data_IF_038665225708
#
_entry.id   IF_038665225708
#
_cell.length_a   1.000
_cell.length_b   1.000
_cell.length_c   1.000
_cell.angle_alpha   90.00
_cell.angle_beta   90.00
_cell.angle_gamma   90.00
#
_symmetry.space_group_name_H-M   'P 1'
#
loop_
_entity.id
_entity.type
_entity.pdbx_description
1 polymer ?
#
# COMPACT_ATOMS: atom_id res chain seq x y z
N UNK A 1 15.71 27.35 11.96
CA UNK A 1 14.01 26.98 11.78
C UNK A 1 13.93 26.18 10.09
N UNK A 2 13.46 25.02 10.48
CA UNK A 2 13.41 23.86 8.83
C UNK A 2 12.79 25.11 8.20
N UNK A 3 13.12 25.20 7.15
CA UNK A 3 12.06 26.22 6.30
C UNK A 3 10.80 25.15 5.64
N UNK A 4 9.86 25.67 5.43
CA UNK A 4 8.79 25.21 5.78
C UNK A 4 8.38 24.77 4.13
N UNK A 5 8.11 23.19 4.11
CA UNK A 5 8.28 22.43 2.71
C UNK A 5 7.22 22.55 2.02
N UNK A 6 6.12 22.58 3.41
CA UNK A 6 4.75 22.82 2.60
C UNK A 6 4.73 23.96 2.26
N UNK A 7 4.22 23.89 0.91
CA UNK A 7 3.89 24.90 -0.10
C UNK A 7 2.80 25.63 -0.05
N UNK A 8 2.53 26.75 0.21
CA UNK A 8 1.33 27.57 0.71
C UNK A 8 0.32 27.58 -0.66
N UNK A 9 0.31 26.96 -1.70
CA UNK A 9 -0.66 26.62 -2.63
C UNK A 9 -2.02 26.58 -2.09
N UNK A 10 -2.16 28.07 -1.74
CA UNK A 10 -3.39 28.25 -1.34
C UNK A 10 -3.67 29.14 -0.63
N UNK A 11 -5.23 29.49 0.31
CA UNK A 11 -5.48 31.01 0.08
C UNK A 11 -5.03 32.31 0.98
N UNK A 12 -3.91 31.68 1.62
CA UNK A 12 -3.02 32.70 2.45
C UNK A 12 -2.26 33.94 1.35
N UNK A 13 -2.38 33.99 -0.09
CA UNK A 13 -1.67 35.09 -0.89
C UNK A 13 -2.81 35.22 -2.04
N UNK A 14 -4.04 34.81 -1.74
CA UNK A 14 -4.82 35.30 -2.67
C UNK A 14 -6.37 36.41 -2.28
N UNK A 15 -6.17 37.39 -3.17
CA UNK A 15 -7.16 38.46 -2.32
C UNK A 15 -8.77 37.98 -1.88
N UNK A 16 -8.93 36.60 -2.55
CA UNK A 16 -10.18 36.05 -2.47
C UNK A 16 -10.66 36.12 -1.07
N UNK A 17 -9.39 35.77 -0.37
CA UNK A 17 -9.87 34.73 1.10
C UNK A 17 -9.59 36.08 2.29
N UNK A 18 -8.72 37.03 2.01
CA UNK A 18 -9.13 38.35 3.00
C UNK A 18 -10.05 39.00 3.51
N UNK A 19 -11.32 38.44 2.49
CA UNK A 19 -12.66 38.77 2.58
C UNK A 19 -13.59 38.50 3.49
N UNK A 20 -12.83 37.58 4.25
CA UNK A 20 -13.44 36.90 5.56
C UNK A 20 -12.99 37.37 7.09
N UNK A 21 -13.77 38.21 7.45
CA UNK A 21 -13.53 38.85 8.63
C UNK A 21 -12.97 37.70 9.91
N UNK A 22 -13.29 36.61 9.55
CA UNK A 22 -12.49 35.54 10.89
C UNK A 22 -11.82 35.08 9.77
N UNK A 23 -10.45 34.71 10.42
CA UNK A 23 -9.68 33.83 9.48
C UNK A 23 -10.30 32.25 9.44
N UNK A 24 -10.89 31.98 8.55
CA UNK A 24 -11.78 30.97 8.71
C UNK A 24 -10.77 29.61 9.14
N UNK A 25 -11.37 28.88 10.29
CA UNK A 25 -10.39 27.40 10.33
C UNK A 25 -10.98 26.52 9.44
N UNK A 26 -12.19 27.02 9.12
CA UNK A 26 -12.57 25.75 8.01
C UNK A 26 -12.13 25.75 6.44
N UNK A 27 -11.85 27.20 6.19
CA UNK A 27 -11.40 27.29 5.24
C UNK A 27 -9.84 26.83 4.88
N UNK A 28 -8.84 26.49 5.75
CA UNK A 28 -7.42 26.03 6.32
C UNK A 28 -8.26 23.92 6.16
N UNK A 29 -8.85 23.84 6.32
CA UNK A 29 -9.35 22.50 6.63
C UNK A 29 -9.45 22.25 5.26
N UNK A 30 -10.01 22.47 4.68
CA UNK A 30 -10.72 23.06 2.66
C UNK A 30 -8.93 22.84 1.90
N UNK A 31 -8.10 23.51 2.98
CA UNK A 31 -6.86 23.39 1.81
C UNK A 31 -6.22 22.36 2.33
N UNK A 32 -6.12 21.87 3.47
CA UNK A 32 -5.39 20.44 4.30
C UNK A 32 -5.85 19.19 3.36
N UNK A 33 -7.38 19.13 3.12
CA UNK A 33 -8.17 18.02 2.74
C UNK A 33 -7.72 18.04 1.07
N UNK A 34 -7.67 19.77 0.37
CA UNK A 34 -6.90 19.22 -1.03
C UNK A 34 -5.62 18.80 -1.50
N UNK A 35 -4.70 19.78 -0.71
CA UNK A 35 -2.88 19.50 -0.66
C UNK A 35 -2.33 18.36 -0.36
N UNK A 36 -3.20 17.87 1.10
CA UNK A 36 -2.47 16.86 1.73
C UNK A 36 -3.43 15.70 1.92
N UNK A 37 -4.73 15.29 2.54
CA UNK A 37 -6.06 14.42 3.01
C UNK A 37 -5.34 13.48 2.20
N UNK A 38 -6.32 14.34 0.60
CA UNK A 38 -6.66 13.77 -0.30
C UNK A 38 -5.14 13.79 -1.20
N UNK A 39 -5.15 15.23 -1.46
CA UNK A 39 -4.06 15.95 -2.36
C UNK A 39 -4.11 14.98 -4.35
N UNK A 40 -2.93 15.51 -5.17
CA UNK A 40 -2.70 14.63 -5.80
C UNK A 40 -2.59 13.30 -5.98
N UNK A 41 -2.72 12.86 -4.65
CA UNK A 41 -2.71 11.02 -4.61
C UNK A 41 -4.03 10.28 -5.21
N UNK A 42 -4.92 10.95 -5.43
CA UNK A 42 -6.15 11.01 -6.06
C UNK A 42 -5.88 10.37 -7.16
N UNK A 43 -5.60 11.12 -8.30
CA UNK A 43 -5.01 11.00 -9.74
C UNK A 43 -4.23 9.69 -9.53
N UNK A 44 -3.66 9.37 -9.09
CA UNK A 44 -2.70 8.08 -8.78
C UNK A 44 -3.83 6.98 -8.76
N UNK A 45 -4.84 7.15 -7.63
CA UNK A 45 -5.72 5.92 -6.78
C UNK A 45 -6.66 5.94 -8.00
N UNK A 46 -6.81 6.61 -8.79
CA UNK A 46 -8.24 6.26 -9.70
C UNK A 46 -7.71 6.26 -11.23
N UNK A 47 -6.20 6.18 -11.06
CA UNK A 47 -5.88 5.49 -12.67
C UNK A 47 -5.82 6.68 -13.46
N UNK A 48 -5.83 7.71 -13.31
CA UNK A 48 -5.84 8.85 -13.85
C UNK A 48 -4.75 9.72 -14.51
N UNK A 49 -3.71 9.16 -13.99
CA UNK A 49 -2.79 9.16 -14.58
C UNK A 49 -1.82 7.63 -13.74
N UNK A 50 -1.18 6.85 -14.39
CA UNK A 50 -0.75 5.53 -13.99
C UNK A 50 0.63 5.04 -13.02
N UNK A 51 0.40 4.76 -12.36
CA UNK A 51 1.25 5.00 -11.25
C UNK A 51 3.06 4.69 -11.89
N UNK A 52 3.22 4.42 -13.21
CA UNK A 52 4.56 4.39 -13.63
C UNK A 52 5.11 5.50 -14.04
N UNK A 53 4.29 6.50 -14.69
CA UNK A 53 4.18 7.56 -14.96
C UNK A 53 4.81 8.38 -14.59
N UNK A 54 5.38 9.51 -15.50
CA UNK A 54 6.86 10.72 -14.94
C UNK A 54 5.31 11.19 -14.15
N UNK A 55 4.88 11.58 -13.76
CA UNK A 55 4.18 12.57 -12.73
C UNK A 55 3.48 11.65 -11.36
N UNK A 56 3.74 10.40 -11.44
CA UNK A 56 3.57 9.87 -10.40
C UNK A 56 4.73 9.92 -9.72
N UNK A 57 5.98 9.88 -9.95
CA UNK A 57 7.50 10.32 -9.53
C UNK A 57 7.08 11.87 -9.06
N UNK A 58 6.73 12.88 -9.39
CA UNK A 58 6.41 14.24 -8.85
C UNK A 58 5.81 14.01 -7.70
N UNK A 59 4.64 13.73 -7.81
CA UNK A 59 3.96 13.22 -6.53
C UNK A 59 3.58 12.26 -5.11
N UNK A 60 5.06 11.63 -5.60
CA UNK A 60 5.02 10.90 -4.78
C UNK A 60 6.42 11.15 -3.62
N UNK A 61 7.20 12.08 -4.59
CA UNK A 61 8.14 12.39 -4.28
C UNK A 61 8.33 13.65 -3.55
N UNK A 62 6.97 14.74 -3.88
CA UNK A 62 6.54 15.70 -3.06
C UNK A 62 5.70 15.47 -2.14
N UNK A 63 4.65 13.93 -2.24
CA UNK A 63 4.29 13.40 -0.89
C UNK A 63 4.97 13.34 0.03
N UNK A 64 6.32 12.09 -0.10
CA UNK A 64 7.12 11.95 1.31
C UNK A 64 8.31 12.73 1.06
N UNK A 65 8.69 13.68 0.63
CA UNK A 65 9.71 14.89 1.05
C UNK A 65 9.50 16.42 1.80
N UNK A 66 8.01 16.41 0.96
CA UNK A 66 7.34 17.87 1.74
C UNK A 66 6.24 18.24 2.49
N UNK A 67 5.30 17.63 1.77
CA UNK A 67 3.73 17.85 2.04
C UNK A 67 3.94 17.02 3.61
N UNK A 68 4.06 15.85 3.61
CA UNK A 68 3.88 15.13 5.01
C UNK A 68 5.05 15.16 6.01
N UNK A 69 6.26 16.51 6.05
CA UNK A 69 7.36 16.37 6.33
C UNK A 69 7.54 17.43 7.32
N UNK A 70 6.01 18.81 7.38
CA UNK A 70 6.44 19.99 7.27
C UNK A 70 5.65 20.02 8.67
N UNK A 71 5.99 21.49 9.21
CA UNK A 71 5.31 21.71 10.83
C UNK A 71 4.03 21.60 10.34
N UNK A 72 2.95 20.86 11.29
CA UNK A 72 1.85 21.39 11.32
C UNK A 72 1.36 23.36 11.46
N UNK A 73 0.82 23.74 10.34
CA UNK A 73 0.65 25.29 10.68
C UNK A 73 -0.44 25.53 11.61
N UNK A 74 -0.45 25.29 12.71
CA UNK A 74 -1.02 24.93 13.98
C UNK A 74 -2.71 23.90 13.81
N UNK A 75 -2.25 22.84 12.72
CA UNK A 75 -3.41 22.34 11.86
C UNK A 75 -2.67 20.69 11.82
N UNK A 76 -3.38 19.68 12.84
CA UNK A 76 -2.72 18.13 12.89
C UNK A 76 -3.25 18.06 11.36
N UNK A 77 -2.35 17.91 9.86
CA UNK A 77 -2.93 17.74 8.69
C UNK A 77 -1.80 16.50 8.23
N UNK A 78 -0.75 16.50 8.99
CA UNK A 78 0.24 15.23 8.90
C UNK A 78 0.76 14.83 10.63
N UNK A 79 1.04 13.56 10.34
CA UNK A 79 1.44 13.60 12.10
C UNK A 79 2.79 14.76 12.06
N UNK A 80 3.27 15.17 13.58
CA UNK A 80 4.07 15.53 14.20
C UNK A 80 5.66 14.54 13.73
N UNK A 81 6.26 14.96 12.60
CA UNK A 81 7.28 14.25 11.79
C UNK A 81 8.75 15.28 12.18
N UNK A 82 9.95 14.98 12.70
CA UNK A 82 11.21 15.41 12.33
C UNK A 82 11.52 14.53 11.12
N UNK A 83 12.75 15.64 10.60
CA UNK A 83 13.50 15.68 9.75
C UNK A 83 14.62 14.25 9.40
N UNK A 84 15.13 13.92 11.06
CA UNK A 84 15.68 12.40 11.52
C UNK A 84 14.74 11.29 11.54
N UNK A 85 13.34 11.73 11.39
CA UNK A 85 12.31 10.63 11.14
C UNK A 85 11.82 10.26 9.78
N UNK A 86 12.13 11.37 8.82
CA UNK A 86 11.62 11.28 7.24
C UNK A 86 11.50 9.90 7.06
N UNK A 87 12.64 9.27 7.02
CA UNK A 87 12.55 7.82 6.39
C UNK A 87 11.19 7.03 6.85
N UNK A 88 11.54 6.92 8.37
CA UNK A 88 10.73 5.92 8.91
C UNK A 88 9.02 6.46 9.08
N UNK A 89 8.93 7.89 9.11
CA UNK A 89 7.43 8.61 9.59
C UNK A 89 7.14 9.40 8.13
N UNK A 90 7.84 9.65 7.26
CA UNK A 90 7.57 10.29 5.99
C UNK A 90 6.72 9.37 5.08
N UNK A 91 5.69 10.47 4.31
CA UNK A 91 4.37 9.91 3.16
C UNK A 91 3.29 9.68 4.19
N UNK A 92 3.09 9.86 5.60
CA UNK A 92 2.25 9.92 6.27
C UNK A 92 1.17 10.83 6.99
N UNK A 93 0.23 10.79 6.42
CA UNK A 93 -1.29 11.61 7.27
C UNK A 93 -1.87 11.25 8.30
N UNK A 94 -2.11 12.57 8.99
CA UNK A 94 -2.86 12.35 10.58
C UNK A 94 -4.16 11.10 10.44
N UNK A 95 -4.80 11.11 9.27
CA UNK A 95 -5.88 9.94 8.89
C UNK A 95 -5.39 8.93 8.00
N UNK A 96 -4.54 7.67 8.75
CA UNK A 96 -3.67 7.04 8.33
C UNK A 96 -4.65 6.29 6.74
N UNK A 97 -5.56 6.16 7.36
CA UNK A 97 -6.36 4.79 6.81
C UNK A 97 -7.54 5.67 5.59
N UNK A 98 -7.28 6.93 5.74
CA UNK A 98 -7.89 7.56 4.28
C UNK A 98 -8.08 7.56 3.25
N UNK A 99 -6.22 8.41 2.75
CA UNK A 99 -5.57 8.29 2.15
C UNK A 99 -4.00 7.75 2.12
N UNK A 100 -3.59 6.75 1.77
CA UNK A 100 -1.87 6.49 1.55
C UNK A 100 -1.56 6.20 0.08
N UNK A 101 -0.37 6.27 -0.23
CA UNK A 101 0.16 5.74 -1.26
C UNK A 101 0.71 3.93 -1.37
N UNK A 102 0.45 3.32 -0.58
CA UNK A 102 0.42 1.99 -0.47
C UNK A 102 0.23 1.59 -1.66
N UNK A 103 -1.06 1.71 -2.22
CA UNK A 103 -1.63 1.26 -3.63
C UNK A 103 -0.57 1.78 -5.05
N UNK A 104 -0.27 2.65 -4.86
CA UNK A 104 1.18 3.55 -6.02
C UNK A 104 1.92 2.59 -5.66
N UNK A 105 2.62 2.61 -4.49
CA UNK A 105 4.14 1.59 -4.62
C UNK A 105 3.96 0.05 -4.79
N UNK A 106 2.52 -0.53 -4.62
CA UNK A 106 2.32 -1.70 -5.19
C UNK A 106 2.50 -1.64 -6.35
N UNK A 107 1.62 -1.21 -7.44
CA UNK A 107 1.53 -0.99 -9.22
C UNK A 107 3.13 -0.77 -9.39
N UNK A 108 4.20 -0.19 -8.82
CA UNK A 108 5.01 0.35 -9.29
C UNK A 108 6.11 -0.73 -9.24
N UNK A 109 5.87 -2.08 -7.91
CA UNK A 109 6.43 -3.19 -7.56
C UNK A 109 7.26 -2.29 -6.37
N UNK A 110 6.89 -0.88 -5.22
CA UNK A 110 8.02 -0.82 -4.89
C UNK A 110 7.58 -1.11 -3.48
N UNK A 111 7.60 -2.53 -2.83
CA UNK A 111 6.84 -3.22 -1.78
C UNK A 111 7.24 -2.89 -0.68
N UNK A 112 8.83 -2.49 -0.41
CA UNK A 112 9.30 -1.98 0.49
C UNK A 112 8.89 -0.49 1.26
N UNK A 113 8.42 0.43 0.57
CA UNK A 113 7.93 1.43 0.61
C UNK A 113 6.23 1.40 0.87
N UNK A 114 5.55 0.39 0.61
CA UNK A 114 4.16 0.03 0.67
C UNK A 114 4.15 -0.56 1.89
N UNK A 115 5.11 -1.42 1.96
CA UNK A 115 5.12 -2.80 3.75
C UNK A 115 5.27 -1.19 4.77
N UNK A 116 6.47 -0.39 4.55
CA UNK A 116 6.74 0.64 5.30
C UNK A 116 5.64 1.03 6.14
N UNK A 117 4.74 1.91 4.90
CA UNK A 117 3.19 2.41 4.75
C UNK A 117 2.24 1.96 5.39
N UNK A 118 1.94 0.59 5.26
CA UNK A 118 1.08 -0.06 5.82
C UNK A 118 1.19 -0.56 7.55
N UNK A 119 2.24 -0.64 7.84
CA UNK A 119 2.54 -0.94 9.27
C UNK A 119 2.84 0.46 10.10
N UNK A 120 2.94 1.50 9.53
CA UNK A 120 3.19 2.82 10.17
C UNK A 120 1.64 3.35 9.91
N UNK A 121 0.98 2.93 9.27
CA UNK A 121 -0.88 3.25 9.63
C UNK A 121 -1.26 2.42 10.21
N UNK A 122 -0.82 1.29 10.57
CA UNK A 122 -1.26 -0.04 11.53
C UNK A 122 -0.69 0.57 12.71
N UNK A 123 0.43 0.63 12.94
CA UNK A 123 1.17 1.37 14.47
C UNK A 123 0.52 2.67 14.79
N UNK A 124 0.28 3.30 14.20
CA UNK A 124 -0.36 5.11 14.12
C UNK A 124 -1.31 4.90 14.65
N UNK A 125 -2.58 4.16 14.34
CA UNK A 125 -3.77 4.45 14.37
C UNK A 125 -4.60 2.71 15.62
N UNK A 126 -3.63 1.69 15.81
CA UNK A 126 -4.82 1.03 16.58
C UNK A 126 -4.43 0.51 17.69
N UNK A 127 -5.68 0.46 18.32
CA UNK A 127 -5.70 0.28 19.97
C UNK A 127 -5.97 -1.35 19.94
N UNK A 128 -5.08 -1.79 20.69
CA UNK A 128 -5.18 -3.29 20.93
C UNK A 128 -6.17 -3.69 21.90
N UNK A 129 -5.83 -2.70 22.93
CA UNK A 129 -6.70 -3.27 24.64
C UNK A 129 -8.04 -3.02 23.76
N UNK A 130 -8.59 -2.68 23.01
CA UNK A 130 -9.95 -2.30 22.65
C UNK A 130 -10.22 -2.87 21.12
N UNK A 131 -9.31 -3.56 20.34
CA UNK A 131 -9.47 -4.19 18.87
C UNK A 131 -9.82 -3.27 18.23
N UNK A 132 -9.70 -1.92 17.98
CA UNK A 132 -10.21 -0.99 16.98
C UNK A 132 -8.64 -0.18 16.41
N UNK A 133 -9.51 0.67 15.13
CA UNK A 133 -8.34 1.80 14.59
C UNK A 133 -9.31 2.97 14.89
N UNK A 134 -8.71 4.05 15.37
CA UNK A 134 -9.20 5.21 15.15
C UNK A 134 -8.79 6.21 13.78
N UNK A 135 -9.84 6.60 14.03
CA UNK A 135 -9.59 8.08 12.97
C UNK A 135 -8.72 8.45 12.39
N UNK A 136 -7.67 9.07 13.61
CA UNK A 136 -6.90 10.00 13.14
C UNK A 136 -5.58 10.11 14.69
N UNK A 137 -4.69 10.28 13.99
CA UNK A 137 -3.46 10.46 15.26
C UNK A 137 -3.19 11.98 15.40
N UNK A 138 -2.79 12.47 16.37
CA UNK A 138 -2.25 13.75 16.51
C UNK A 138 -0.59 13.75 16.18
N UNK A 139 -0.16 12.71 17.21
CA UNK A 139 1.56 12.18 16.72
C UNK A 139 1.72 11.08 16.64
N UNK A 140 2.69 11.20 15.93
CA UNK A 140 3.02 9.21 15.82
C UNK A 140 3.01 8.13 17.38
N UNK A 141 2.01 7.44 17.11
CA UNK A 141 1.81 6.34 18.04
C UNK A 141 0.96 7.26 19.66
N UNK A 142 0.33 8.52 19.25
CA UNK A 142 -0.53 8.94 19.93
C UNK A 142 -1.85 9.09 19.02
N UNK A 143 -2.69 8.13 19.14
CA UNK A 143 -4.07 8.52 18.05
C UNK A 143 -4.89 9.70 18.75
N UNK A 144 -6.00 10.26 18.23
CA UNK A 144 -7.03 10.61 19.03
C UNK A 144 -8.05 10.15 19.80
N UNK A 145 -8.39 8.58 19.62
CA UNK A 145 -9.46 7.75 19.78
C UNK A 145 -9.27 7.78 21.27
N UNK A 146 -9.78 6.18 21.92
CA UNK A 146 -10.38 5.34 20.38
C UNK A 146 -11.95 5.82 19.82
N UNK A 147 -11.72 6.56 18.96
CA UNK A 147 -12.97 6.41 18.32
C UNK A 147 -13.39 5.95 17.09
N UNK A 148 -14.17 5.06 17.03
CA UNK A 148 -14.77 4.14 15.87
C UNK A 148 -14.87 4.85 14.53
N UNK A 149 -13.93 4.44 13.64
CA UNK A 149 -14.11 5.03 12.63
C UNK A 149 -14.33 3.50 11.19
N UNK A 150 -15.46 2.73 11.02
CA UNK A 150 -15.54 1.83 10.53
C UNK A 150 -15.09 1.73 9.11
N UNK A 151 -14.69 2.91 8.20
CA UNK A 151 -14.59 2.79 7.01
C UNK A 151 -12.79 3.04 6.85
N UNK A 152 -12.18 3.63 7.64
CA UNK A 152 -10.94 3.18 8.00
C UNK A 152 -10.23 2.21 8.13
N UNK A 153 -11.29 1.30 8.91
CA UNK A 153 -10.81 -0.09 9.17
C UNK A 153 -11.40 -1.05 7.96
N UNK A 154 -11.91 -1.19 7.30
CA UNK A 154 -12.36 -1.33 6.30
C UNK A 154 -11.42 -1.11 5.35
N UNK A 155 -10.77 0.38 4.91
CA UNK A 155 -9.86 0.39 4.15
C UNK A 155 -8.65 -0.22 4.23
N UNK A 156 -8.20 -0.07 5.43
CA UNK A 156 -6.78 -0.88 5.93
C UNK A 156 -7.14 -2.43 5.82
N UNK A 157 -8.08 -3.24 5.75
CA UNK A 157 -8.12 -4.34 5.53
C UNK A 157 -8.04 -4.56 4.25
N UNK A 158 -8.66 -3.63 3.14
CA UNK A 158 -8.75 -3.52 1.86
C UNK A 158 -7.43 -3.48 1.39
N UNK A 159 -6.27 -2.54 2.06
CA UNK A 159 -4.73 -2.59 1.83
C UNK A 159 -4.27 -4.06 1.76
N UNK A 160 -4.52 -4.68 3.05
CA UNK A 160 -4.29 -6.34 3.65
C UNK A 160 -4.41 -6.99 2.47
N UNK A 161 -5.59 -6.77 1.68
CA UNK A 161 -5.71 -7.68 0.49
C UNK A 161 -5.27 -6.89 -0.31
N UNK A 162 -4.71 -5.68 -0.60
CA UNK A 162 -4.01 -5.27 -1.81
C UNK A 162 -2.50 -5.94 -2.10
N UNK A 163 -1.84 -6.38 -0.64
CA UNK A 163 -0.68 -7.03 -0.63
C UNK A 163 -1.11 -8.40 -1.23
N UNK A 164 -1.78 -9.09 -0.84
CA UNK A 164 -2.23 -10.56 -0.88
C UNK A 164 -2.87 -11.17 -2.16
N UNK A 165 -3.59 -10.47 -2.90
CA UNK A 165 -4.53 -10.34 -3.89
C UNK A 165 -4.97 -9.01 -4.47
N UNK A 166 -4.46 -8.86 -5.66
CA UNK A 166 -4.81 -7.51 -6.64
C UNK A 166 -5.60 -7.48 -7.57
N UNK A 167 -6.24 -7.30 -8.04
CA UNK A 167 -6.84 -6.64 -9.15
C UNK A 167 -6.31 -5.66 -10.23
N UNK A 168 -5.84 -5.56 -11.16
CA UNK A 168 -4.79 -4.39 -11.87
C UNK A 168 -5.24 -4.68 -13.47
N UNK A 169 -6.12 -3.56 -14.31
CA UNK A 169 -7.11 -4.11 -15.45
C UNK A 169 -6.92 -5.75 -15.26
N UNK A 170 -6.51 -6.10 -16.36
CA UNK A 170 -7.18 -7.36 -16.53
C UNK A 170 -6.29 -8.41 -16.07
N UNK A 171 -5.29 -8.01 -15.23
CA UNK A 171 -4.23 -9.08 -14.33
C UNK A 171 -4.84 -8.65 -12.96
N UNK A 172 -4.17 -10.35 -12.59
CA UNK A 172 -4.28 -11.03 -11.00
C UNK A 172 -3.29 -10.95 -10.47
N UNK A 173 -3.04 -10.45 -9.25
CA UNK A 173 -1.60 -10.13 -8.86
C UNK A 173 -1.52 -11.00 -7.19
N UNK A 174 -0.96 -12.11 -7.02
CA UNK A 174 -0.61 -12.94 -5.88
C UNK A 174 0.50 -12.84 -5.01
N UNK A 175 0.26 -12.31 -3.97
CA UNK A 175 1.13 -12.00 -2.93
C UNK A 175 2.65 -11.07 -3.22
N UNK A 176 1.79 -10.07 -4.19
CA UNK A 176 2.78 -8.73 -4.67
C UNK A 176 3.45 -8.12 -3.59
N UNK A 177 2.70 -7.84 -2.45
CA UNK A 177 2.97 -6.72 -1.36
C UNK A 177 3.30 -7.41 -0.43
N UNK A 178 3.84 -8.58 -0.12
CA UNK A 178 3.74 -9.21 1.06
C UNK A 178 5.15 -9.49 1.42
N UNK A 179 5.57 -9.00 3.23
CA UNK A 179 7.05 -9.01 3.65
C UNK A 179 7.85 -10.26 3.32
N UNK A 180 8.78 -10.52 3.08
CA UNK A 180 9.46 -11.20 2.65
C UNK A 180 9.86 -12.68 3.96
N UNK A 181 9.51 -11.79 5.51
CA UNK A 181 9.43 -13.01 6.34
C UNK A 181 8.46 -13.77 6.65
N UNK A 182 7.24 -13.46 5.84
CA UNK A 182 5.92 -14.45 5.30
C UNK A 182 6.56 -15.40 4.50
N UNK A 183 7.49 -15.58 3.95
CA UNK A 183 8.10 -16.77 3.59
C UNK A 183 9.07 -17.39 4.24
N UNK A 184 9.53 -17.43 5.57
CA UNK A 184 10.68 -17.52 6.11
C UNK A 184 10.23 -19.42 6.47
N UNK A 185 11.44 -19.82 6.27
CA UNK A 185 11.17 -21.68 6.58
C UNK A 185 9.94 -21.63 7.63
N UNK A 186 9.12 -22.53 7.35
CA UNK A 186 8.24 -23.23 7.96
C UNK A 186 7.36 -21.73 8.18
N UNK A 187 7.04 -20.79 7.21
CA UNK A 187 6.01 -20.28 7.41
C UNK A 187 4.48 -20.59 6.22
N UNK A 188 3.52 -20.78 6.88
CA UNK A 188 2.62 -20.75 6.04
C UNK A 188 1.92 -19.55 5.40
N UNK A 189 1.39 -19.59 4.07
CA UNK A 189 0.45 -18.46 4.14
C UNK A 189 -0.94 -19.06 3.16
N UNK A 190 -2.83 -18.77 3.93
CA UNK A 190 -3.29 -19.61 3.02
C UNK A 190 -4.68 -18.41 2.98
N UNK A 191 -5.25 -18.73 1.90
CA UNK A 191 -6.03 -17.64 1.46
C UNK A 191 -7.03 -18.47 0.89
N UNK A 192 -8.62 -18.61 1.13
CA UNK A 192 -9.66 -19.28 1.28
C UNK A 192 -10.83 -18.25 0.44
N UNK A 193 -11.31 -18.63 -0.58
CA UNK A 193 -12.31 -17.77 -1.77
C UNK A 193 -12.22 -16.59 -1.18
N UNK A 194 -11.05 -15.89 -1.94
CA UNK A 194 -10.44 -14.37 -1.77
C UNK A 194 -11.25 -13.68 -2.86
N UNK A 195 -12.58 -13.06 -2.81
CA UNK A 195 -13.52 -12.59 -3.76
C UNK A 195 -12.59 -11.27 -4.64
N UNK A 196 -12.42 -12.08 -5.56
CA UNK A 196 -12.12 -10.81 -6.78
C UNK A 196 -13.18 -10.81 -7.87
N UNK A 197 -13.10 -9.30 -8.79
CA UNK A 197 -13.71 -9.53 -9.83
C UNK A 197 -14.01 -10.66 -10.83
N UNK A 198 -12.63 -11.32 -10.93
CA UNK A 198 -12.60 -12.59 -11.88
C UNK A 198 -13.13 -13.66 -11.03
N UNK A 199 -13.48 -13.42 -10.05
CA UNK A 199 -14.39 -14.69 -9.33
C UNK A 199 -13.46 -14.88 -8.13
N UNK A 200 -14.12 -16.27 -7.40
CA UNK A 200 -13.20 -16.32 -6.12
C UNK A 200 -11.97 -17.45 -6.34
N UNK A 201 -10.25 -16.71 -5.53
CA UNK A 201 -9.18 -17.66 -5.74
C UNK A 201 -8.96 -17.85 -4.25
N UNK A 202 -8.07 -19.43 -4.52
CA UNK A 202 -7.55 -19.73 -3.12
C UNK A 202 -6.24 -19.42 -3.62
N UNK A 203 -5.51 -19.77 -2.54
CA UNK A 203 -3.92 -19.90 -2.39
C UNK A 203 -3.54 -20.53 -1.02
N UNK A 204 -2.65 -21.21 -1.34
CA UNK A 204 -1.95 -22.17 0.03
C UNK A 204 -0.40 -21.83 -0.05
N UNK A 205 0.71 -21.15 1.04
CA UNK A 205 2.07 -21.61 0.38
C UNK A 205 2.58 -21.80 1.55
N UNK A 206 3.42 -22.59 1.36
CA UNK A 206 4.70 -23.22 2.25
C UNK A 206 5.98 -23.10 1.86
N UNK A 207 7.18 -22.01 3.27
CA UNK A 207 7.97 -22.05 2.41
C UNK A 207 9.28 -23.10 3.23
N UNK A 208 10.27 -23.58 2.90
CA UNK A 208 11.64 -24.17 2.98
C UNK A 208 12.56 -23.23 3.16
N UNK A 209 13.62 -23.94 3.29
CA UNK A 209 15.39 -23.45 3.20
C UNK A 209 15.29 -23.23 1.76
N UNK A 210 14.73 -23.83 0.86
CA UNK A 210 15.23 -23.75 -0.24
C UNK A 210 14.54 -23.45 -1.33
N UNK A 211 12.90 -23.69 -1.05
CA UNK A 211 12.40 -23.57 -1.67
C UNK A 211 10.68 -23.02 -1.37
N UNK A 212 9.76 -22.20 -2.04
CA UNK A 212 8.48 -21.82 -1.66
C UNK A 212 7.40 -22.96 -2.55
N UNK A 213 6.45 -23.66 -1.98
CA UNK A 213 5.79 -24.26 -3.01
C UNK A 213 4.13 -24.33 -2.20
N UNK A 214 3.55 -23.77 -3.88
CA UNK A 214 1.99 -23.06 -3.65
C UNK A 214 0.86 -24.06 -4.60
N UNK A 215 -0.42 -23.85 -3.53
CA UNK A 215 -1.42 -24.71 -4.09
C UNK A 215 -1.94 -23.40 -4.55
N UNK A 216 -2.38 -23.18 -5.77
CA UNK A 216 -3.13 -21.83 -6.29
C UNK A 216 -4.39 -22.33 -6.85
N UNK A 217 -5.35 -21.95 -6.66
CA UNK A 217 -6.83 -21.96 -8.20
C UNK A 217 -6.82 -20.50 -8.28
N UNK A 218 -6.78 -20.32 -9.66
CA UNK A 218 -7.11 -19.12 -10.03
C UNK A 218 -8.61 -18.91 -10.27
N UNK A 219 -9.25 -17.74 -10.55
CA UNK A 219 -10.46 -17.58 -10.71
C UNK A 219 -10.91 -17.81 -12.26
N UNK A 220 -12.40 -18.35 -12.20
CA UNK A 220 -12.69 -19.27 -13.70
C UNK A 220 -14.07 -17.75 -14.21
N UNK A 221 -14.97 -17.29 -13.14
CA UNK A 221 -16.03 -16.72 -13.17
C UNK A 221 -15.66 -15.57 -14.57
N UNK A 222 -14.74 -14.38 -14.41
CA UNK A 222 -14.47 -13.74 -15.13
C UNK A 222 -12.49 -13.75 -15.61
N UNK A 223 -12.00 -14.93 -16.30
CA UNK A 223 -10.83 -14.95 -16.15
C UNK A 223 -9.93 -14.11 -16.81
N UNK A 224 -8.90 -14.03 -15.90
CA UNK A 224 -7.74 -12.43 -16.13
C UNK A 224 -7.01 -13.07 -16.97
N UNK A 225 -6.49 -11.73 -18.16
CA UNK A 225 -5.45 -12.20 -19.15
C UNK A 225 -4.29 -12.21 -18.78
N UNK A 226 -3.92 -11.91 -17.07
CA UNK A 226 -2.89 -12.87 -16.82
C UNK A 226 -2.49 -12.54 -15.33
N UNK A 227 -1.85 -13.75 -14.89
CA UNK A 227 -2.04 -14.07 -13.45
C UNK A 227 -0.41 -14.41 -13.35
N UNK A 228 -0.16 -13.31 -11.95
CA UNK A 228 0.95 -13.72 -11.63
C UNK A 228 1.50 -13.74 -10.56
N UNK A 229 2.48 -14.94 -10.04
CA UNK A 229 2.70 -15.12 -8.55
C UNK A 229 3.81 -14.24 -8.50
N UNK A 230 3.91 -13.56 -6.64
CA UNK A 230 5.09 -12.99 -6.35
C UNK A 230 5.53 -13.87 -5.19
N UNK A 231 7.19 -14.48 -5.28
CA UNK A 231 7.59 -15.14 -4.35
C UNK A 231 8.65 -14.21 -4.01
N UNK A 232 8.54 -13.21 -2.79
CA UNK A 232 10.26 -12.40 -2.24
C UNK A 232 10.75 -13.19 -1.27
N UNK A 233 11.70 -14.28 -1.23
CA UNK A 233 12.16 -15.14 -0.61
C UNK A 233 12.55 -14.79 0.47
N UNK A 234 13.34 -14.80 2.02
CA UNK A 234 14.05 -14.08 2.94
C UNK A 234 15.33 -14.14 2.35
N UNK A 235 16.10 -13.02 2.44
CA UNK A 235 17.22 -12.45 2.30
C UNK A 235 17.08 -12.14 0.58
N UNK A 236 16.53 -11.77 -0.09
CA UNK A 236 16.78 -11.84 -0.98
C UNK A 236 16.76 -12.30 -2.26
N UNK A 237 17.29 -13.70 -2.46
CA UNK A 237 17.41 -14.70 -3.13
C UNK A 237 16.53 -14.79 -3.99
N UNK A 238 17.07 -15.04 -5.09
CA UNK A 238 16.77 -14.67 -6.38
C UNK A 238 15.94 -16.17 -6.76
N UNK A 239 15.33 -16.42 -7.64
CA UNK A 239 14.53 -17.11 -8.46
C UNK A 239 15.78 -18.11 -9.46
N UNK A 240 15.60 -19.60 -8.92
CA UNK A 240 16.87 -20.57 -9.53
C UNK A 240 16.27 -21.50 -10.51
N UNK A 241 14.95 -21.97 -10.71
CA UNK A 241 14.07 -22.82 -10.79
C UNK A 241 12.46 -22.68 -10.61
N UNK A 242 11.86 -23.03 -11.40
CA UNK A 242 10.25 -22.62 -11.76
C UNK A 242 9.55 -24.01 -11.69
N UNK A 243 8.92 -24.99 -11.58
CA UNK A 243 7.96 -26.08 -11.89
C UNK A 243 6.73 -25.85 -11.41
N UNK A 244 5.39 -25.90 -12.50
CA UNK A 244 3.98 -26.22 -12.06
C UNK A 244 3.82 -27.53 -12.55
N UNK A 245 3.20 -27.94 -11.81
CA UNK A 245 2.52 -29.69 -11.58
C UNK A 245 3.84 -30.53 -12.12
N UNK A 246 4.82 -29.95 -11.32
CA UNK A 246 5.79 -31.14 -11.66
C UNK A 246 6.70 -30.60 -13.00
N UNK A 247 6.14 -29.87 -13.90
CA UNK A 247 7.01 -29.66 -15.46
C UNK A 247 7.88 -28.19 -14.97
N UNK A 248 9.27 -28.35 -15.76
CA UNK A 248 9.69 -27.05 -15.72
C UNK A 248 8.82 -25.88 -16.39
N UNK A 249 8.96 -24.74 -15.23
CA UNK A 249 8.42 -23.44 -16.08
C UNK A 249 9.13 -22.48 -16.66
N UNK A 250 9.52 -21.79 -17.54
CA UNK A 250 10.26 -20.97 -17.74
C UNK A 250 9.52 -19.67 -17.78
N UNK A 251 8.41 -19.54 -18.14
CA UNK A 251 7.82 -17.43 -17.89
C UNK A 251 7.89 -16.96 -16.45
N UNK A 252 9.37 -16.87 -16.03
CA UNK A 252 9.29 -16.05 -14.69
C UNK A 252 10.41 -14.96 -14.63
N UNK A 253 10.12 -13.91 -14.21
CA UNK A 253 11.37 -13.33 -13.44
C UNK A 253 11.65 -12.64 -12.49
N UNK A 254 12.96 -13.48 -12.77
CA UNK A 254 13.92 -13.47 -11.51
C UNK A 254 14.81 -12.62 -10.85
N UNK A 255 15.02 -11.49 -11.57
CA UNK A 255 15.04 -9.89 -10.81
C UNK A 255 13.53 -9.25 -10.24
N UNK A 256 12.83 -9.74 -10.93
CA UNK A 256 11.28 -9.21 -10.58
C UNK A 256 10.10 -10.09 -9.32
N UNK A 257 11.29 -11.17 -9.31
CA UNK A 257 10.53 -12.23 -8.19
C UNK A 257 9.43 -12.68 -8.60
N UNK A 258 8.70 -12.69 -9.36
CA UNK A 258 7.20 -12.52 -10.02
C UNK A 258 7.49 -14.14 -11.39
N UNK A 259 6.14 -15.32 -11.28
CA UNK A 259 6.14 -16.24 -12.08
C UNK A 259 4.64 -15.86 -12.65
N UNK A 260 4.77 -15.55 -14.28
CA UNK A 260 3.38 -15.81 -15.01
C UNK A 260 2.60 -17.46 -14.82
N UNK A 261 1.57 -17.36 -14.14
CA UNK A 261 1.31 -18.24 -14.24
C UNK A 261 0.29 -18.66 -14.80
N UNK A 262 0.37 -20.19 -15.71
CA UNK A 262 -0.79 -20.52 -16.83
C UNK A 262 -1.99 -20.10 -16.04
N UNK A 263 -2.62 -19.94 -17.25
CA UNK A 263 -4.22 -19.54 -17.38
C UNK A 263 -5.37 -20.63 -17.45
N UNK A 264 -5.15 -21.99 -16.17
CA UNK A 264 -6.29 -22.91 -16.25
C UNK A 264 -7.11 -23.20 -15.16
N UNK A 265 -8.10 -23.59 -15.07
CA UNK A 265 -8.87 -24.07 -14.21
C UNK A 265 -8.02 -25.46 -13.43
N UNK A 266 -8.87 -25.43 -12.07
CA UNK A 266 -8.79 -26.64 -11.20
C UNK A 266 -6.85 -25.97 -10.76
N UNK A 267 -7.00 -27.20 -9.81
CA UNK A 267 -5.77 -26.90 -9.14
C UNK A 267 -4.14 -26.70 -9.77
N UNK A 268 -3.84 -25.66 -9.86
CA UNK A 268 -2.17 -26.01 -9.44
C UNK A 268 -0.93 -26.43 -8.77
N UNK A 269 0.06 -26.57 -8.40
CA UNK A 269 0.89 -26.84 -7.65
C UNK A 269 2.50 -25.81 -8.61
N UNK A 270 2.87 -24.82 -7.65
CA UNK A 270 3.87 -23.73 -8.04
C UNK A 270 5.06 -24.60 -7.34
N UNK A 271 6.18 -24.58 -7.62
CA UNK A 271 7.41 -25.31 -7.04
C UNK A 271 8.60 -23.77 -7.31
N UNK A 272 8.83 -23.63 -6.38
CA UNK A 272 9.95 -21.62 -6.66
C UNK A 272 11.03 -21.97 -5.91
N UNK A 273 12.45 -22.43 -6.54
CA UNK A 273 14.08 -22.87 -5.97
C UNK A 273 14.31 -21.88 -5.84
N UNK A 274 15.33 -21.56 -4.95
CA UNK A 274 16.29 -20.51 -4.41
C UNK A 274 17.85 -20.56 -4.36
#
# INVERSE_FOLDING_TARGET
>A
MPYQRFRLFGPLRVAYYTRYPQKAKPLFRLAADREVLYGPMILLSMDIFHANEPLADWVLNDWEDNVTLSSPLGLNVHGWVDDKYWFSQGGMVFQANLQNPVLAYLRRNEVSAAIRNLYNNFVACSYPDVNAFTEEYHQWIHGSGPFYKIPDEARFVNRVRDTLVREDGETLWLLAGIPRRWLAPGRKIQLNDVATYFGPTSLETTASESAVSARIQLPTRNAPKTAWLVVRAPGGRRIKSVEVDGQRWSDFDAAGERIRLPLKSGTMQVAVHF
#
